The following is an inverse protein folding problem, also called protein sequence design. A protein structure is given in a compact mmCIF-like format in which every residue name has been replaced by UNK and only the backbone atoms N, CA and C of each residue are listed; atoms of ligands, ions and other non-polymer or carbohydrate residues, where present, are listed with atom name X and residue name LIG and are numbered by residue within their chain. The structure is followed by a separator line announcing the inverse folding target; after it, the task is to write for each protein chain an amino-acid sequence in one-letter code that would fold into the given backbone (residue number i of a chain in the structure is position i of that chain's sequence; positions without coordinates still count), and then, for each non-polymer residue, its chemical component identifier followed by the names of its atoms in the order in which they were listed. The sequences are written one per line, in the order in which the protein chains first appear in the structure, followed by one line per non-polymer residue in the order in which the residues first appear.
data_IF_694010105966
#
_entry.id   IF_694010105966
#
_cell.length_a   1.000
_cell.length_b   1.000
_cell.length_c   1.000
_cell.angle_alpha   90.00
_cell.angle_beta   90.00
_cell.angle_gamma   90.00
#
_symmetry.space_group_name_H-M   'P 1'
#
loop_
_entity.id
_entity.type
_entity.pdbx_description
1 polymer ?
#
# COMPACT_ATOMS: atom_id res chain seq x y z
N UNK A 1 1.56 -9.90 2.82
CA UNK A 1 1.55 -9.07 1.48
C UNK A 1 2.76 -8.74 1.20
N UNK A 2 3.60 -8.84 0.32
CA UNK A 2 4.76 -8.13 -0.23
C UNK A 2 5.08 -7.04 -0.95
N UNK A 3 6.31 -6.16 -0.49
CA UNK A 3 6.70 -4.99 -1.19
C UNK A 3 7.31 -5.38 -2.09
N UNK A 4 7.72 -4.40 -3.33
CA UNK A 4 8.60 -4.73 -5.19
C UNK A 4 9.00 -3.32 -4.65
N UNK A 5 10.09 -3.17 -5.54
CA UNK A 5 10.75 -2.62 -6.14
C UNK A 5 10.36 -1.61 -7.24
N UNK A 6 8.79 -1.56 -7.80
CA UNK A 6 7.92 -0.62 -8.79
C UNK A 6 7.45 0.46 -7.38
N UNK A 7 7.97 1.81 -7.87
CA UNK A 7 7.93 2.90 -6.66
C UNK A 7 7.51 4.16 -7.24
N UNK A 8 6.26 4.63 -7.03
CA UNK A 8 6.86 6.29 -7.31
C UNK A 8 7.83 6.93 -5.71
N UNK A 9 8.25 8.23 -6.75
CA UNK A 9 9.31 8.74 -6.08
C UNK A 9 8.58 10.38 -5.61
N UNK A 10 8.83 10.51 -4.13
CA UNK A 10 8.25 11.40 -3.34
C UNK A 10 9.09 12.45 -3.26
N UNK A 11 8.77 13.92 -3.04
CA UNK A 11 10.11 14.81 -2.84
C UNK A 11 9.44 15.88 -1.95
N UNK A 12 9.64 16.15 -0.79
CA UNK A 12 8.71 17.02 0.11
C UNK A 12 9.85 18.08 0.17
N UNK A 13 9.17 19.48 0.30
CA UNK A 13 9.88 20.52 0.67
C UNK A 13 8.76 21.48 2.13
N UNK A 14 9.30 21.85 2.83
CA UNK A 14 8.76 22.73 3.68
C UNK A 14 8.04 24.53 3.02
N UNK A 15 6.93 24.59 3.16
CA UNK A 15 6.02 25.53 3.24
C UNK A 15 5.84 26.60 3.97
N UNK A 16 6.01 27.93 3.54
CA UNK A 16 5.13 29.26 5.04
C UNK A 16 3.91 28.66 5.32
N UNK A 17 2.86 28.10 4.20
CA UNK A 17 1.62 27.47 5.03
C UNK A 17 1.02 26.68 3.57
N UNK A 18 0.56 26.05 4.02
CA UNK A 18 -0.85 25.13 3.38
C UNK A 18 -0.14 23.89 2.64
N UNK A 19 -1.15 22.72 1.99
CA UNK A 19 -0.25 21.97 1.57
C UNK A 19 -0.71 22.32 -0.01
N UNK A 20 0.79 22.00 -0.59
CA UNK A 20 0.81 22.24 -2.01
C UNK A 20 1.21 21.02 -2.83
N UNK A 21 0.49 20.01 -3.59
CA UNK A 21 0.57 19.18 -4.43
C UNK A 21 0.78 19.27 -5.81
N UNK A 22 2.35 18.26 -6.32
CA UNK A 22 2.18 18.24 -7.99
C UNK A 22 2.39 16.69 -8.32
N UNK A 23 1.63 16.50 -9.52
CA UNK A 23 1.98 15.02 -9.70
C UNK A 23 2.62 15.19 -11.30
N UNK A 24 3.27 14.33 -11.58
CA UNK A 24 3.97 14.09 -13.19
C UNK A 24 2.49 13.29 -13.81
N UNK A 25 1.58 12.65 -13.36
CA UNK A 25 0.52 12.25 -14.38
C UNK A 25 -0.89 12.71 -14.07
N UNK A 26 -1.70 12.81 -14.84
CA UNK A 26 -2.27 13.80 -15.14
C UNK A 26 -4.05 13.79 -14.32
N UNK A 27 -4.18 12.25 -14.00
CA UNK A 27 -5.07 11.65 -14.03
C UNK A 27 -5.54 11.50 -12.67
N UNK A 28 -3.67 11.46 -11.80
CA UNK A 28 -3.86 11.86 -10.30
C UNK A 28 -4.19 12.98 -9.49
N UNK A 29 -5.33 12.95 -8.52
CA UNK A 29 -6.07 14.16 -7.87
C UNK A 29 -4.71 14.21 -7.23
N UNK A 30 -4.87 15.61 -6.97
CA UNK A 30 -4.03 16.55 -6.07
C UNK A 30 -4.45 17.67 -4.77
N UNK A 31 -5.74 17.81 -5.17
CA UNK A 31 -6.99 18.29 -4.33
C UNK A 31 -6.75 17.89 -2.98
N UNK A 32 -7.40 18.25 -2.27
CA UNK A 32 -7.90 17.80 -1.41
C UNK A 32 -8.59 16.84 -0.85
N UNK A 33 -9.03 16.07 -1.85
CA UNK A 33 -10.05 14.73 -1.96
C UNK A 33 -8.89 13.46 -2.22
N UNK A 34 -7.73 13.80 -2.71
CA UNK A 34 -6.68 12.92 -2.54
C UNK A 34 -6.13 12.72 -1.44
N UNK A 35 -6.10 11.20 -1.24
CA UNK A 35 -5.06 10.30 -0.01
C UNK A 35 -4.30 11.61 0.31
N UNK A 36 -3.02 11.89 -0.79
CA UNK A 36 -1.76 12.47 -0.61
C UNK A 36 -2.01 13.61 0.40
N UNK A 37 -2.70 14.29 -0.04
CA UNK A 37 -3.10 16.00 0.36
C UNK A 37 -4.07 15.83 1.49
N UNK A 38 -4.93 14.63 2.20
CA UNK A 38 -5.37 14.33 3.71
C UNK A 38 -3.87 13.81 4.83
N UNK A 39 -3.10 12.77 3.79
CA UNK A 39 -1.74 12.64 5.10
C UNK A 39 -1.12 13.44 5.27
N UNK A 40 -0.89 14.37 4.40
CA UNK A 40 -0.05 15.59 4.78
C UNK A 40 -0.69 16.37 5.54
N UNK A 41 -1.94 17.01 5.44
CA UNK A 41 -2.42 17.77 6.48
C UNK A 41 -3.29 17.15 7.45
N UNK A 42 -3.57 15.84 7.74
CA UNK A 42 -3.53 14.80 9.30
C UNK A 42 -2.30 14.70 9.97
N UNK A 43 -0.86 14.97 9.45
CA UNK A 43 -0.10 14.50 10.48
C UNK A 43 0.61 16.19 10.59
N UNK A 44 0.20 17.41 10.26
CA UNK A 44 0.60 18.27 10.40
C UNK A 44 -0.62 18.82 11.49
N UNK A 45 -1.56 18.53 11.06
CA UNK A 45 -3.00 19.13 12.69
C UNK A 45 -2.76 18.17 13.63
N UNK A 46 -2.28 16.93 13.40
CA UNK A 46 -2.43 16.33 15.07
C UNK A 46 -0.79 16.65 15.62
N UNK A 47 0.43 17.20 15.12
CA UNK A 47 1.73 17.78 15.83
C UNK A 47 1.43 19.13 15.37
N UNK A 48 0.26 20.20 15.51
CA UNK A 48 0.08 21.18 15.30
C UNK A 48 1.34 22.44 14.53
N UNK A 49 1.53 21.54 13.43
CA UNK A 49 2.94 22.58 12.71
C UNK A 49 1.72 23.05 12.29
N UNK A 50 2.68 24.54 12.31
CA UNK A 50 1.81 25.95 11.41
C UNK A 50 2.67 26.25 10.01
N UNK A 51 3.79 25.39 9.69
CA UNK A 51 4.47 25.24 8.61
C UNK A 51 3.47 24.63 7.04
N UNK A 52 3.78 24.72 6.21
CA UNK A 52 2.89 24.28 5.07
C UNK A 52 3.97 23.30 4.46
N UNK A 53 3.92 22.54 3.29
CA UNK A 53 4.56 21.98 2.60
C UNK A 53 4.05 21.56 1.40
N UNK A 54 5.01 21.39 0.57
CA UNK A 54 5.27 21.53 -1.27
C UNK A 54 5.55 20.14 -1.56
N UNK A 55 4.45 19.34 -2.23
CA UNK A 55 4.92 18.02 -2.27
C UNK A 55 5.21 17.75 -4.23
N UNK A 56 5.74 17.03 -4.16
CA UNK A 56 6.08 16.38 -5.99
C UNK A 56 5.57 15.05 -5.81
N UNK A 57 5.41 14.37 -6.89
CA UNK A 57 4.62 12.83 -6.87
C UNK A 57 5.68 12.76 -8.70
N UNK A 58 6.39 11.94 -8.45
CA UNK A 58 6.89 11.39 -10.25
C UNK A 58 6.08 9.80 -9.62
N UNK A 59 5.23 9.46 -10.53
CA UNK A 59 4.33 8.68 -10.70
C UNK A 59 5.03 7.25 -11.17
N UNK A 60 5.15 6.46 -10.85
CA UNK A 60 5.78 4.93 -11.75
C UNK A 60 4.50 3.46 -11.40
N UNK A 61 4.27 3.82 -10.31
CA UNK A 61 3.38 2.80 -10.00
C UNK A 61 1.90 2.77 -11.09
N UNK A 62 1.43 1.90 -11.91
CA UNK A 62 0.23 1.90 -12.61
C UNK A 62 -0.73 2.37 -11.75
N UNK A 63 -1.97 3.51 -12.33
CA UNK A 63 -3.23 3.38 -11.82
C UNK A 63 -3.96 2.44 -11.95
N UNK A 64 -4.72 2.34 -10.29
CA UNK A 64 -5.79 0.84 -10.23
C UNK A 64 -5.40 -0.70 -10.48
N UNK A 65 -4.00 -0.38 -10.17
CA UNK A 65 -3.52 -1.58 -10.44
C UNK A 65 -3.64 -2.95 -9.50
N UNK A 66 -4.13 -2.74 -8.51
CA UNK A 66 -4.42 -3.26 -7.08
C UNK A 66 -2.78 -3.28 -6.30
N UNK A 67 -2.44 -2.37 -6.89
CA UNK A 67 -0.73 -2.47 -6.02
C UNK A 67 -0.77 -1.47 -4.95
N UNK A 68 -1.66 -0.61 -4.56
CA UNK A 68 -1.83 -0.04 -3.24
C UNK A 68 -1.30 1.57 -3.71
N UNK A 69 -0.83 2.00 -5.16
CA UNK A 69 0.25 3.45 -4.98
C UNK A 69 -0.20 4.35 -4.48
N UNK A 70 -1.58 4.90 -4.04
CA UNK A 70 -1.99 5.35 -3.69
C UNK A 70 -1.48 5.61 -1.83
N UNK A 71 -1.99 4.73 -1.44
CA UNK A 71 -1.28 4.51 -0.05
C UNK A 71 0.10 4.13 0.31
N UNK A 72 0.84 3.98 -0.64
CA UNK A 72 2.42 4.01 -1.13
C UNK A 72 3.00 5.59 -0.87
N UNK A 73 2.34 6.29 -1.46
CA UNK A 73 2.47 7.79 -2.10
C UNK A 73 1.50 8.26 -0.19
N UNK A 74 0.78 8.22 0.39
CA UNK A 74 0.37 8.47 1.90
C UNK A 74 1.34 8.27 3.05
N UNK A 75 1.88 6.91 3.04
CA UNK A 75 3.09 6.22 3.90
C UNK A 75 3.74 7.24 4.10
N UNK A 76 4.78 7.17 2.65
CA UNK A 76 5.76 8.42 2.15
C UNK A 76 5.80 9.33 2.53
N UNK A 77 4.32 10.19 2.43
CA UNK A 77 4.29 11.55 3.18
C UNK A 77 4.62 11.31 4.85
N UNK A 78 3.47 10.49 5.28
CA UNK A 78 3.88 10.66 6.94
C UNK A 78 4.95 10.25 7.05
N UNK A 79 5.74 9.34 6.69
CA UNK A 79 7.69 9.18 6.95
C UNK A 79 8.35 10.44 6.77
N UNK A 80 7.89 10.83 5.29
CA UNK A 80 8.77 12.17 5.16
C UNK A 80 8.35 13.39 5.77
N UNK A 81 7.08 13.93 6.39
CA UNK A 81 7.01 15.06 7.16
C UNK A 81 7.18 15.32 8.53
N UNK A 82 7.48 13.29 8.91
CA UNK A 82 8.04 12.97 10.68
C UNK A 82 9.58 13.67 9.82
N UNK A 83 10.33 13.09 8.92
CA UNK A 83 11.57 12.99 9.18
C UNK A 83 11.79 15.04 8.59
N UNK A 84 11.22 15.60 8.06
CA UNK A 84 11.35 17.01 7.54
C UNK A 84 11.10 17.43 8.86
N UNK A 85 10.41 17.51 9.85
CA UNK A 85 10.12 18.24 10.97
C UNK A 85 10.63 17.60 12.30
N UNK A 86 11.50 16.93 11.98
CA UNK A 86 11.81 15.81 13.19
C UNK A 86 11.24 15.25 14.06
N UNK A 87 10.07 14.73 14.16
CA UNK A 87 8.90 14.59 15.44
C UNK A 87 9.23 13.21 15.42
N UNK A 88 10.12 12.77 15.22
CA UNK A 88 10.72 11.19 15.89
C UNK A 88 9.87 9.96 16.43
N UNK A 89 8.51 10.38 15.48
CA UNK A 89 7.94 9.27 15.41
C UNK A 89 8.25 8.07 14.83
N UNK A 90 7.72 6.79 15.70
CA UNK A 90 8.32 5.41 15.61
C UNK A 90 7.61 5.06 14.33
N UNK A 91 7.90 3.51 13.64
CA UNK A 91 6.93 3.16 13.03
C UNK A 91 5.25 2.74 13.17
N UNK A 92 5.57 2.13 14.61
CA UNK A 92 3.89 2.02 15.45
C UNK A 92 3.17 2.91 15.32
N UNK A 93 3.92 4.74 15.52
CA UNK A 93 2.63 5.81 15.29
C UNK A 93 2.23 5.94 14.16
N UNK A 94 3.30 6.33 12.92
CA UNK A 94 2.55 6.28 11.97
C UNK A 94 1.93 5.56 11.41
N UNK A 95 1.95 3.90 11.99
CA UNK A 95 0.96 3.06 11.36
C UNK A 95 -0.25 3.61 12.15
N UNK A 96 -0.31 3.94 13.19
CA UNK A 96 -1.72 4.01 14.00
C UNK A 96 -2.41 5.24 13.00
N UNK A 97 -1.42 5.99 12.49
CA UNK A 97 -2.14 7.48 11.25
C UNK A 97 -2.41 6.59 10.27
N UNK A 98 -1.59 5.85 9.63
CA UNK A 98 -1.85 5.22 8.58
C UNK A 98 -3.67 4.27 8.71
N UNK A 99 -3.80 3.81 9.79
CA UNK A 99 -4.84 3.34 9.70
C UNK A 99 -6.08 4.09 9.57
N UNK A 100 -5.99 5.24 10.18
CA UNK A 100 -7.48 6.32 9.68
C UNK A 100 -7.23 6.71 8.36
N UNK A 101 -6.48 6.73 7.79
CA UNK A 101 -6.33 6.91 6.21
C UNK A 101 -6.20 5.83 4.48
N UNK A 102 -6.17 4.87 5.33
CA UNK A 102 -6.49 3.43 4.41
C UNK A 102 -5.85 2.51 4.58
N UNK A 103 -6.43 1.17 4.28
CA UNK A 103 -5.85 0.02 4.90
C UNK A 103 -4.62 -0.80 4.53
N UNK A 104 -4.38 0.03 3.28
CA UNK A 104 -2.90 -0.48 2.92
C UNK A 104 -1.82 0.45 3.61
N UNK A 105 -2.27 1.84 3.77
CA UNK A 105 -1.12 2.46 4.94
C UNK A 105 -0.25 2.18 5.69
N UNK A 106 -0.87 1.56 6.52
CA UNK A 106 -0.09 0.77 7.64
C UNK A 106 1.09 -0.35 6.96
N UNK A 107 0.85 -1.03 5.77
CA UNK A 107 1.43 -1.84 5.30
C UNK A 107 2.58 -1.44 4.53
N UNK A 108 2.11 -0.35 3.90
CA UNK A 108 3.47 0.65 2.87
C UNK A 108 4.05 1.18 3.99
N UNK A 109 4.04 1.49 5.08
CA UNK A 109 4.83 1.97 6.05
C UNK A 109 5.46 0.69 7.12
N UNK A 110 5.04 0.37 6.99
CA UNK A 110 5.87 -1.52 7.22
C UNK A 110 6.89 -2.25 6.42
N UNK A 111 6.23 -1.98 5.21
CA UNK A 111 7.39 -2.19 3.74
C UNK A 111 7.91 -4.10 4.22
N UNK A 112 8.51 -4.61 2.71
CA UNK A 112 8.75 -5.68 3.00
C UNK A 112 7.91 -6.81 3.11
N UNK A 113 8.09 -7.68 3.77
CA UNK A 113 6.85 -8.94 4.03
C UNK A 113 6.41 -9.13 4.75
N UNK A 114 5.14 -9.01 4.98
CA UNK A 114 4.73 -8.85 6.29
C UNK A 114 3.07 -9.83 5.89
N UNK A 115 2.56 -10.26 7.19
CA UNK A 115 0.93 -10.84 7.51
C UNK A 115 0.16 -9.62 7.76
N UNK A 116 -0.65 -9.60 6.98
CA UNK A 116 -1.83 -8.40 7.04
C UNK A 116 -3.03 -9.36 7.02
N UNK A 117 -3.40 -9.08 8.22
CA UNK A 117 -5.24 -9.65 8.41
C UNK A 117 -6.21 -8.54 8.79
N UNK A 118 -7.74 -9.03 9.65
CA UNK A 118 -8.99 -8.16 9.23
C UNK A 118 -8.82 -7.67 7.77
N UNK A 119 -9.07 -6.09 8.06
CA UNK A 119 -9.45 -5.63 6.85
C UNK A 119 -7.84 -5.02 5.96
N UNK A 120 -6.91 -5.49 6.52
CA UNK A 120 -5.62 -5.47 5.68
C UNK A 120 -5.01 -4.54 7.07
N UNK A 121 -5.41 -3.56 7.92
CA UNK A 121 -4.53 -2.96 9.01
C UNK A 121 -4.02 -3.38 9.81
N UNK A 122 -3.91 -4.72 10.27
CA UNK A 122 -2.99 -5.33 11.38
C UNK A 122 -2.23 -6.05 10.75
N UNK A 123 -0.41 -5.54 10.51
CA UNK A 123 0.13 -5.99 10.09
C UNK A 123 1.31 -6.23 11.06
N UNK A 124 1.63 -7.87 10.81
CA UNK A 124 2.74 -8.71 11.49
C UNK A 124 4.07 -8.31 10.50
N UNK A 125 4.83 -8.27 10.58
CA UNK A 125 6.67 -8.21 9.85
C UNK A 125 6.83 -9.46 9.70
N UNK A 126 7.34 -10.13 8.76
CA UNK A 126 7.63 -11.75 7.98
C UNK A 126 9.07 -11.36 8.34
N UNK A 127 9.95 -12.17 8.02
CA UNK A 127 11.22 -12.44 7.54
C UNK A 127 11.49 -12.40 6.12
N UNK A 128 11.79 -11.64 5.70
CA UNK A 128 12.62 -10.91 4.03
C UNK A 128 12.69 -12.58 3.14
N UNK A 129 11.90 -12.60 2.16
CA UNK A 129 11.97 -13.75 1.56
C UNK A 129 13.36 -13.81 0.86
N UNK A 130 13.80 -14.92 0.83
CA UNK A 130 15.31 -15.45 0.46
C UNK A 130 15.03 -16.96 -0.14
N UNK A 131 15.83 -16.70 -1.54
CA UNK A 131 16.68 -16.10 -2.25
C UNK A 131 15.18 -15.07 -2.67
N UNK A 132 15.59 -13.59 -2.86
CA UNK A 132 14.44 -12.56 -3.54
C UNK A 132 14.23 -12.92 -4.99
N UNK A 133 12.44 -12.77 -4.86
CA UNK A 133 11.74 -13.39 -6.08
C UNK A 133 12.00 -11.54 -7.07
N UNK A 134 12.32 -12.85 -8.16
CA UNK A 134 11.79 -11.28 -9.16
C UNK A 134 10.52 -12.10 -10.10
N UNK A 135 10.22 -10.82 -9.87
CA UNK A 135 8.47 -10.60 -10.29
C UNK A 135 8.32 -9.83 -11.71
N UNK A 136 7.80 -10.77 -12.74
CA UNK A 136 6.94 -9.96 -13.72
C UNK A 136 5.45 -9.14 -13.41
N UNK A 137 5.34 -7.92 -13.80
CA UNK A 137 4.05 -7.27 -13.32
C UNK A 137 2.92 -7.38 -14.83
N UNK A 138 2.02 -7.81 -14.88
CA UNK A 138 0.63 -7.31 -16.56
C UNK A 138 0.00 -6.77 -15.50
N UNK A 139 0.02 -5.51 -16.24
CA UNK A 139 -1.21 -4.83 -16.02
C UNK A 139 -1.65 -4.59 -17.30
N UNK A 140 -3.30 -5.27 -17.07
CA UNK A 140 -4.19 -5.57 -18.50
C UNK A 140 -4.70 -4.05 -19.04
N UNK A 141 -4.65 -2.99 -18.03
CA UNK A 141 -4.80 -1.59 -18.64
C UNK A 141 -6.25 -1.42 -18.72
N UNK A 142 -7.14 -1.81 -17.74
CA UNK A 142 -8.56 -1.88 -17.33
C UNK A 142 -8.78 -2.02 -15.65
N UNK A 143 -9.85 -1.19 -15.40
CA UNK A 143 -9.79 -1.06 -13.62
C UNK A 143 -10.60 -2.26 -13.41
N UNK A 144 -10.86 -2.65 -11.99
CA UNK A 144 -12.20 -3.23 -11.56
C UNK A 144 -11.92 -2.43 -10.59
N UNK A 145 -14.02 -2.24 -10.37
CA UNK A 145 -14.21 -1.56 -9.17
C UNK A 145 -14.33 -2.69 -7.77
N UNK A 146 -13.03 -1.73 -6.83
CA UNK A 146 -13.42 -2.62 -5.56
C UNK A 146 -14.25 -3.00 -5.29
N UNK A 147 -15.84 -2.39 -4.68
CA UNK A 147 -16.60 -2.36 -4.42
C UNK A 147 -17.40 -3.39 -5.00
N UNK A 148 -17.25 -3.50 -6.42
CA UNK A 148 -18.01 -4.37 -7.50
C UNK A 148 -17.61 -5.93 -6.67
N UNK A 149 -16.13 -6.01 -6.59
CA UNK A 149 -15.45 -7.12 -6.72
C UNK A 149 -15.91 -7.93 -5.31
N UNK A 150 -15.81 -7.12 -4.12
CA UNK A 150 -16.49 -7.46 -2.94
C UNK A 150 -18.20 -8.03 -2.75
N UNK A 151 -18.79 -6.59 -3.60
CA UNK A 151 -20.43 -7.19 -3.23
C UNK A 151 -20.63 -8.57 -4.20
N UNK A 152 -19.76 -9.13 -5.15
CA UNK A 152 -19.82 -10.36 -5.89
C UNK A 152 -19.02 -11.44 -5.54
N UNK A 153 -18.44 -10.90 -4.58
CA UNK A 153 -17.64 -12.43 -4.22
C UNK A 153 -18.16 -13.36 -3.25
N UNK A 154 -18.18 -14.85 -4.44
CA UNK A 154 -18.93 -15.59 -3.52
C UNK A 154 -17.76 -16.37 -2.83
N UNK A 155 -18.04 -16.44 -1.65
CA UNK A 155 -17.21 -17.11 -0.79
C UNK A 155 -17.60 -18.71 -0.75
N UNK A 156 -18.77 -19.54 -1.52
CA UNK A 156 -18.87 -20.88 -1.76
C UNK A 156 -18.32 -21.28 -2.82
N UNK A 157 -17.52 -20.90 -3.66
CA UNK A 157 -16.72 -21.05 -4.79
C UNK A 157 -15.26 -21.00 -4.79
N UNK A 158 -14.78 -20.55 -3.17
CA UNK A 158 -13.39 -20.11 -3.18
C UNK A 158 -13.25 -22.11 -2.35
N UNK A 159 -12.08 -22.05 -3.56
CA UNK A 159 -11.59 -23.47 -2.69
C UNK A 159 -10.41 -23.45 -1.61
N UNK A 160 -11.00 -23.72 -0.43
CA UNK A 160 -10.46 -23.52 0.84
C UNK A 160 -8.91 -24.32 0.98
N UNK A 161 -9.02 -25.46 0.14
CA UNK A 161 -7.58 -26.38 0.15
C UNK A 161 -6.39 -25.68 -0.37
N UNK A 162 -6.34 -24.25 -1.31
CA UNK A 162 -5.71 -23.45 -1.66
C UNK A 162 -5.14 -22.58 -0.79
N UNK A 163 -6.33 -21.95 -0.20
CA UNK A 163 -6.03 -20.67 0.52
C UNK A 163 -5.82 -21.11 2.19
N UNK A 164 -4.49 -21.38 1.79
CA UNK A 164 -4.22 -21.54 2.95
C UNK A 164 -3.01 -21.09 3.91
N UNK A 165 -3.51 -19.37 4.62
CA UNK A 165 -2.42 -18.36 4.94
C UNK A 165 -1.07 -19.72 6.18
N UNK A 166 -1.59 -20.43 6.81
CA UNK A 166 -0.53 -21.60 7.67
C UNK A 166 0.56 -22.09 6.28
N UNK A 167 0.78 -22.71 5.23
CA UNK A 167 0.72 -23.31 4.27
C UNK A 167 2.10 -22.39 3.61
N UNK A 168 1.29 -21.07 2.99
CA UNK A 168 2.14 -20.35 2.54
C UNK A 168 3.38 -19.27 4.13
N UNK A 169 2.90 -19.44 5.44
CA UNK A 169 3.49 -19.21 6.10
C UNK A 169 4.90 -19.91 6.19
N UNK A 170 4.57 -21.09 6.30
CA UNK A 170 5.64 -22.20 6.50
C UNK A 170 6.39 -22.41 5.36
N UNK A 171 6.03 -22.26 3.83
CA UNK A 171 6.72 -22.10 2.67
C UNK A 171 7.86 -20.48 2.51
N UNK A 172 7.17 -19.68 3.00
CA UNK A 172 8.18 -18.35 3.56
C UNK A 172 9.35 -18.69 4.23
N UNK A 173 8.95 -19.75 5.56
CA UNK A 173 10.18 -20.01 6.75
C UNK A 173 11.06 -20.83 6.21
N UNK A 174 10.45 -21.89 5.48
CA UNK A 174 11.61 -23.39 4.58
C UNK A 174 12.25 -22.38 3.52
N UNK A 175 11.68 -21.12 2.92
CA UNK A 175 12.24 -20.70 1.61
C UNK A 175 12.30 -21.62 0.55
N UNK A 176 12.59 -21.07 -0.72
CA UNK A 176 12.12 -22.02 -1.94
C UNK A 176 11.01 -21.29 -2.35
N UNK A 177 11.36 -21.19 -4.22
CA UNK A 177 10.17 -20.76 -5.17
C UNK A 177 9.32 -21.58 -5.12
N UNK A 178 9.40 -22.54 -5.06
CA UNK A 178 8.06 -23.43 -5.47
C UNK A 178 7.10 -23.85 -4.66
N UNK A 179 7.80 -23.74 -3.04
CA UNK A 179 7.02 -23.53 -2.00
C UNK A 179 5.89 -22.46 -1.82
N UNK A 180 6.35 -21.21 -2.20
CA UNK A 180 5.73 -19.93 -2.58
C UNK A 180 4.67 -19.91 -3.92
N UNK A 181 5.35 -20.18 -4.67
CA UNK A 181 4.71 -21.04 -5.80
C UNK A 181 3.19 -21.74 -6.06
N UNK A 182 3.14 -22.86 -5.26
CA UNK A 182 2.53 -23.64 -4.25
C UNK A 182 1.22 -23.21 -4.11
N UNK A 183 1.77 -22.44 -3.27
CA UNK A 183 0.27 -21.65 -2.29
C UNK A 183 0.07 -20.25 -2.31
N UNK A 184 0.53 -20.19 -3.89
CA UNK A 184 0.18 -18.03 -4.14
C UNK A 184 -2.04 -18.42 -4.54
N UNK A 185 -2.42 -17.47 -4.23
CA UNK A 185 -3.81 -17.79 -4.01
C UNK A 185 -4.12 -16.24 -3.56
N UNK A 186 -5.32 -16.12 -4.83
CA UNK A 186 -6.58 -15.18 -4.27
C UNK A 186 -7.71 -14.90 -5.11
N UNK A 187 -8.97 -14.93 -3.55
CA UNK A 187 -9.84 -15.29 -3.19
C UNK A 187 -10.83 -14.67 -4.61
N UNK A 188 -10.44 -13.77 -5.10
CA UNK A 188 -11.04 -12.89 -6.42
C UNK A 188 -10.90 -13.26 -8.04
N UNK A 189 -9.77 -13.65 -7.90
CA UNK A 189 -9.50 -14.72 -8.80
C UNK A 189 -10.36 -15.41 -10.12
N UNK A 190 -11.02 -16.11 -9.23
CA UNK A 190 -12.44 -16.91 -9.95
C UNK A 190 -13.25 -16.26 -10.08
N UNK A 191 -13.59 -14.95 -9.43
CA UNK A 191 -14.79 -14.38 -9.78
C UNK A 191 -14.48 -13.04 -11.06
N UNK A 192 -13.06 -12.63 -11.12
CA UNK A 192 -12.33 -11.82 -11.90
C UNK A 192 -12.47 -12.26 -13.25
N UNK A 193 -11.80 -13.24 -13.40
CA UNK A 193 -11.57 -14.36 -14.56
C UNK A 193 -12.86 -14.73 -15.05
N UNK A 194 -13.53 -15.25 -14.78
CA UNK A 194 -15.05 -15.41 -15.18
C UNK A 194 -15.89 -13.94 -15.64
N UNK A 195 -15.32 -12.80 -15.44
CA UNK A 195 -16.09 -11.90 -16.05
C UNK A 195 -15.42 -11.31 -16.98
N UNK A 196 -14.05 -11.03 -17.06
CA UNK A 196 -12.99 -10.62 -18.26
C UNK A 196 -11.89 -11.28 -18.43
#
# INVERSE_FOLDING_TARGET
MQSINLADRIFIKEEKEGVKIKCSHPLVPVDTQSLTYRSAEKILNRYRIKKGVKIGIDKKIPLASGMAGGSANSASILVGINKLFALNLSNKDLREIGEELGMDVPFCIQNGTALAYHKGEKVTPLPPINPPLWIIIINPGFEIPTKWAYNNLDLGLIKREKNSTIAMLKALKEGGLEGIAKNLFNSFEGLVIKKY
#
